data_IF_591685441795
#
_entry.id   IF_591685441795
#
_cell.length_a   1.000
_cell.length_b   1.000
_cell.length_c   1.000
_cell.angle_alpha   90.00
_cell.angle_beta   90.00
_cell.angle_gamma   90.00
#
_symmetry.space_group_name_H-M   'P 1'
#
loop_
_entity.id
_entity.type
_entity.pdbx_description
1 polymer ?
#
# COMPACT_ATOMS: atom_id res chain seq x y z
N UNK A 1 12.73 16.62 22.89
CA UNK A 1 12.72 15.68 21.55
C UNK A 1 11.00 16.19 20.78
N UNK A 2 11.17 17.00 19.70
CA UNK A 2 9.92 17.36 19.20
C UNK A 2 9.83 16.36 18.39
N UNK A 3 8.78 15.63 18.46
CA UNK A 3 8.18 14.63 17.28
C UNK A 3 7.51 15.95 16.20
N UNK A 4 8.42 15.22 14.97
CA UNK A 4 8.19 16.09 14.09
C UNK A 4 6.98 15.34 13.11
N UNK A 5 6.14 16.78 13.47
CA UNK A 5 4.55 16.60 12.91
C UNK A 5 4.41 16.12 11.43
N UNK A 6 3.68 15.14 12.05
CA UNK A 6 3.30 13.90 10.70
C UNK A 6 2.35 15.01 10.04
N UNK A 7 3.20 14.65 8.64
CA UNK A 7 2.28 15.36 7.69
C UNK A 7 1.07 16.08 7.74
N UNK A 8 0.38 16.73 7.16
CA UNK A 8 -0.76 16.97 7.10
C UNK A 8 -1.64 15.62 6.30
N UNK A 9 -2.72 14.97 7.79
CA UNK A 9 -3.36 13.69 6.23
C UNK A 9 -3.96 14.58 5.47
N UNK A 10 -4.16 13.88 4.65
CA UNK A 10 -5.11 13.98 3.53
C UNK A 10 -6.38 14.07 3.61
N UNK A 11 -7.34 15.13 3.10
CA UNK A 11 -8.76 14.58 3.31
C UNK A 11 -9.27 13.52 2.69
N UNK A 12 -10.46 13.02 3.13
CA UNK A 12 -11.34 11.59 2.71
C UNK A 12 -11.43 11.86 1.32
N UNK A 13 -10.91 10.82 0.58
CA UNK A 13 -10.68 10.63 -0.97
C UNK A 13 -9.78 11.15 -1.95
N UNK A 14 -9.43 12.43 -0.93
CA UNK A 14 -8.08 13.13 -1.50
C UNK A 14 -6.99 11.89 -1.95
N UNK A 15 -6.10 12.18 -3.03
CA UNK A 15 -4.71 11.48 -3.47
C UNK A 15 -3.62 12.41 -3.04
N UNK A 16 -2.54 12.13 -2.62
CA UNK A 16 -1.09 12.76 -2.27
C UNK A 16 -0.97 13.49 -4.24
N UNK A 17 -0.35 14.68 -4.08
CA UNK A 17 0.27 15.30 -5.43
C UNK A 17 0.72 14.30 -6.47
N UNK A 18 0.27 14.80 -7.65
CA UNK A 18 0.39 13.93 -9.21
C UNK A 18 2.46 13.51 -9.06
N UNK A 19 2.79 14.58 -8.46
CA UNK A 19 4.24 14.05 -8.82
C UNK A 19 5.16 13.32 -7.97
N UNK A 20 4.32 12.98 -6.53
CA UNK A 20 4.40 12.41 -5.71
C UNK A 20 3.83 10.73 -6.14
N UNK A 21 2.88 10.33 -6.85
CA UNK A 21 2.18 9.52 -7.85
C UNK A 21 3.06 9.06 -8.74
N UNK A 22 3.58 9.40 -9.31
CA UNK A 22 4.36 9.08 -10.51
C UNK A 22 5.81 8.99 -10.03
N UNK A 23 6.30 9.43 -9.51
CA UNK A 23 7.77 9.18 -8.78
C UNK A 23 8.35 9.30 -7.59
N UNK A 24 7.46 8.79 -6.62
CA UNK A 24 7.78 9.04 -4.89
C UNK A 24 9.19 9.13 -4.91
N UNK A 25 9.86 9.40 -3.88
CA UNK A 25 11.45 9.41 -3.42
C UNK A 25 11.63 8.12 -2.95
N UNK A 26 11.12 6.99 -2.75
CA UNK A 26 11.27 5.59 -2.93
C UNK A 26 12.25 5.49 -3.78
N UNK A 27 12.04 5.60 -5.42
CA UNK A 27 12.30 5.37 -6.58
C UNK A 27 13.66 5.95 -6.39
N UNK A 28 14.32 5.14 -6.57
CA UNK A 28 16.13 5.76 -6.62
C UNK A 28 16.51 4.89 -8.04
N UNK A 29 18.05 5.87 -8.40
CA UNK A 29 18.64 4.90 -9.69
C UNK A 29 17.81 4.39 -10.81
N UNK A 30 18.49 3.14 -11.24
CA UNK A 30 17.48 2.21 -11.92
C UNK A 30 15.67 2.44 -11.82
N UNK A 31 15.30 2.18 -10.89
CA UNK A 31 13.92 2.30 -10.73
C UNK A 31 13.29 3.54 -10.88
N UNK A 32 13.78 4.41 -10.77
CA UNK A 32 13.26 5.82 -11.20
C UNK A 32 13.52 6.17 -12.72
N UNK A 33 14.86 5.55 -13.20
CA UNK A 33 14.48 5.65 -14.67
C UNK A 33 13.86 4.60 -15.45
N UNK A 34 13.37 3.69 -14.55
CA UNK A 34 12.17 2.37 -15.48
C UNK A 34 11.54 3.38 -15.44
N UNK A 35 10.77 4.10 -14.24
CA UNK A 35 9.10 4.57 -14.04
C UNK A 35 9.46 5.74 -15.23
N UNK A 36 10.27 6.69 -14.79
CA UNK A 36 10.42 7.77 -16.13
C UNK A 36 10.60 7.27 -17.55
N UNK A 37 11.19 6.13 -17.96
CA UNK A 37 11.01 5.45 -18.96
C UNK A 37 9.60 4.93 -19.66
N UNK A 38 9.41 4.36 -18.49
CA UNK A 38 7.35 3.75 -18.57
C UNK A 38 6.47 5.23 -19.02
N UNK A 39 6.25 5.88 -17.92
CA UNK A 39 5.91 6.96 -18.31
C UNK A 39 6.09 7.71 -19.90
N UNK A 40 7.13 8.07 -20.00
CA UNK A 40 7.57 8.74 -21.53
C UNK A 40 6.97 8.07 -22.72
N UNK A 41 7.03 6.53 -22.01
CA UNK A 41 6.34 5.74 -23.67
C UNK A 41 4.92 6.41 -23.50
N UNK A 42 4.08 6.12 -22.86
CA UNK A 42 3.08 6.33 -22.03
C UNK A 42 2.33 7.88 -22.47
N UNK A 43 2.78 8.91 -22.41
CA UNK A 43 2.73 9.74 -22.56
C UNK A 43 3.37 10.59 -23.92
N UNK A 44 3.89 9.58 -24.51
CA UNK A 44 4.01 10.26 -26.18
C UNK A 44 4.99 11.39 -26.62
N UNK A 45 5.81 11.42 -25.11
CA UNK A 45 6.63 12.22 -25.52
C UNK A 45 7.91 12.41 -26.16
N UNK A 46 8.28 12.93 -27.17
CA UNK A 46 9.44 12.71 -27.90
C UNK A 46 10.38 13.93 -27.21
N UNK A 47 11.24 13.23 -26.22
CA UNK A 47 12.59 14.15 -25.94
C UNK A 47 13.94 13.55 -26.25
N UNK A 48 14.92 14.85 -25.99
CA UNK A 48 16.34 14.14 -26.79
C UNK A 48 16.64 13.26 -25.70
N UNK A 49 17.55 12.43 -26.31
CA UNK A 49 18.27 11.27 -25.46
C UNK A 49 19.00 11.88 -24.21
N UNK A 50 19.75 13.11 -24.36
CA UNK A 50 20.34 14.36 -23.27
C UNK A 50 19.70 14.65 -22.64
N UNK A 51 18.03 14.89 -22.60
CA UNK A 51 17.19 15.88 -21.62
C UNK A 51 17.12 15.43 -20.11
N UNK A 52 17.52 16.20 -19.06
CA UNK A 52 17.55 15.42 -17.27
C UNK A 52 16.32 15.23 -17.61
N UNK A 53 16.33 14.30 -16.29
CA UNK A 53 15.22 13.19 -15.66
C UNK A 53 14.24 14.00 -15.05
N UNK A 54 14.40 15.42 -14.22
CA UNK A 54 13.76 16.49 -13.87
C UNK A 54 12.84 17.30 -14.87
N UNK A 55 13.59 17.33 -15.89
CA UNK A 55 12.71 17.65 -17.35
C UNK A 55 11.73 16.70 -17.29
N UNK A 56 11.94 15.73 -17.99
CA UNK A 56 11.36 14.75 -18.49
C UNK A 56 10.23 14.40 -17.52
N UNK A 57 10.23 14.15 -16.00
CA UNK A 57 9.15 14.48 -15.08
C UNK A 57 8.31 15.56 -15.02
N UNK A 58 8.70 16.49 -15.39
CA UNK A 58 7.80 17.97 -15.34
C UNK A 58 7.23 18.02 -16.27
N UNK A 59 7.48 17.15 -17.87
CA UNK A 59 6.60 17.28 -19.51
C UNK A 59 5.81 16.17 -18.98
N UNK A 60 5.89 15.10 -18.60
CA UNK A 60 5.47 13.84 -18.00
C UNK A 60 4.19 14.37 -17.41
N UNK A 61 4.36 14.98 -15.92
CA UNK A 61 3.66 15.78 -14.78
C UNK A 61 2.77 16.52 -16.15
N UNK A 62 3.32 17.95 -16.67
CA UNK A 62 2.79 18.12 -17.07
C UNK A 62 1.50 17.61 -18.07
N UNK A 63 1.72 16.23 -19.08
CA UNK A 63 0.98 15.40 -19.85
C UNK A 63 -0.44 15.10 -18.93
N UNK A 64 0.17 14.54 -18.00
CA UNK A 64 -0.97 13.90 -16.75
C UNK A 64 -2.50 14.85 -16.05
N UNK A 65 -1.77 16.33 -15.91
CA UNK A 65 -2.52 17.32 -15.97
C UNK A 65 -3.34 17.22 -16.41
N UNK A 66 -3.23 17.16 -18.20
CA UNK A 66 -4.43 17.36 -19.25
C UNK A 66 -4.59 16.11 -19.97
N UNK A 67 -4.16 15.30 -19.19
CA UNK A 67 -4.93 13.30 -19.81
C UNK A 67 -4.82 13.09 -18.24
N UNK A 68 -5.86 13.26 -17.46
CA UNK A 68 -5.71 12.54 -16.27
C UNK A 68 -5.45 10.92 -16.67
N UNK A 69 -4.84 10.23 -15.53
CA UNK A 69 -4.74 8.69 -15.48
C UNK A 69 -6.30 7.97 -15.05
N UNK A 70 -6.63 6.85 -16.10
CA UNK A 70 -8.15 6.39 -15.86
C UNK A 70 -7.80 5.40 -14.94
N UNK A 71 -8.64 6.01 -13.41
CA UNK A 71 -9.14 5.08 -12.64
C UNK A 71 -10.00 3.69 -12.97
N UNK A 72 -9.52 2.77 -12.38
CA UNK A 72 -10.65 1.31 -12.63
C UNK A 72 -10.93 1.03 -11.41
N UNK A 73 -11.70 1.42 -10.91
CA UNK A 73 -12.56 0.17 -9.58
C UNK A 73 -12.73 -0.65 -9.37
N UNK A 74 -11.74 -1.54 -8.28
CA UNK A 74 -12.04 -2.91 -7.96
C UNK A 74 -12.14 -2.91 -6.73
N UNK A 75 -12.55 -4.01 -6.02
CA UNK A 75 -12.97 -4.93 -4.96
C UNK A 75 -12.17 -5.68 -4.79
N UNK A 76 -11.61 -5.49 -3.48
CA UNK A 76 -11.24 -7.09 -2.15
C UNK A 76 -12.56 -8.20 -2.65
N UNK A 77 -11.85 -9.44 -2.15
CA UNK A 77 -12.95 -10.46 -1.71
C UNK A 77 -13.04 -10.12 -0.05
N UNK A 78 -15.34 -9.81 0.17
CA UNK A 78 -15.78 -9.70 1.38
C UNK A 78 -14.94 -10.75 2.54
N UNK A 79 -14.65 -10.39 3.62
CA UNK A 79 -14.33 -11.07 4.92
C UNK A 79 -15.22 -11.53 5.70
N UNK A 80 -15.73 -12.81 5.68
CA UNK A 80 -16.57 -13.40 6.09
C UNK A 80 -16.72 -13.07 7.64
N UNK A 81 -17.85 -12.26 8.40
CA UNK A 81 -18.39 -12.07 9.81
C UNK A 81 -17.35 -12.78 10.58
N UNK A 82 -17.47 -13.92 10.22
CA UNK A 82 -16.99 -15.14 11.55
C UNK A 82 -15.57 -14.60 11.58
N UNK A 83 -15.06 -14.24 10.77
CA UNK A 83 -13.32 -13.49 10.74
C UNK A 83 -13.28 -12.11 10.94
N UNK A 84 -14.27 -11.40 10.10
CA UNK A 84 -14.08 -9.97 10.61
C UNK A 84 -14.38 -9.49 12.03
N UNK A 85 -15.41 -10.01 12.47
CA UNK A 85 -15.94 -9.76 14.22
C UNK A 85 -14.84 -9.71 14.79
N UNK A 86 -14.42 -11.15 15.48
CA UNK A 86 -12.97 -11.40 16.11
C UNK A 86 -11.93 -10.51 15.93
N UNK A 87 -11.18 -10.24 14.88
CA UNK A 87 -9.94 -9.67 14.18
C UNK A 87 -10.43 -8.48 14.58
N UNK A 88 -11.26 -7.57 14.18
CA UNK A 88 -11.50 -6.45 14.79
C UNK A 88 -11.71 -6.08 16.02
N UNK A 89 -12.57 -7.00 16.80
CA UNK A 89 -12.58 -6.81 18.37
C UNK A 89 -10.82 -7.11 18.84
N UNK A 90 -10.34 -8.06 18.39
CA UNK A 90 -8.77 -8.12 18.93
C UNK A 90 -7.63 -6.82 18.61
N UNK A 91 -7.95 -6.37 17.11
CA UNK A 91 -7.22 -5.34 16.63
C UNK A 91 -7.52 -3.99 17.72
N UNK A 92 -9.04 -3.97 18.25
CA UNK A 92 -9.12 -2.56 19.31
C UNK A 92 -8.73 -3.33 20.79
N UNK A 93 -8.03 -4.18 21.10
CA UNK A 93 -7.88 -4.26 21.95
C UNK A 93 -6.57 -4.83 22.26
N UNK A 94 -5.76 -4.42 20.99
CA UNK A 94 -4.28 -4.64 20.70
C UNK A 94 -3.61 -3.56 21.80
N UNK A 95 -2.27 -3.95 22.18
CA UNK A 95 -1.77 -2.67 22.76
C UNK A 95 -0.66 -3.12 21.98
N UNK A 96 -0.66 -1.74 21.25
CA UNK A 96 0.35 -1.01 20.29
C UNK A 96 1.97 -0.96 20.86
N UNK A 97 2.86 -0.78 20.33
CA UNK A 97 4.06 -0.87 21.04
C UNK A 97 4.41 0.97 20.68
N UNK A 98 4.79 1.29 21.68
CA UNK A 98 4.95 2.83 22.11
C UNK A 98 6.41 3.14 21.13
N UNK A 99 6.34 2.87 20.02
CA UNK A 99 8.03 3.75 19.35
C UNK A 99 7.39 3.34 17.76
N UNK A 100 7.25 4.51 17.21
CA UNK A 100 6.62 4.72 15.68
C UNK A 100 7.90 4.12 14.87
N UNK A 101 7.92 2.80 14.44
CA UNK A 101 9.11 1.80 13.88
C UNK A 101 9.34 2.90 12.81
N UNK A 102 9.18 4.06 11.66
CA UNK A 102 9.77 4.47 10.83
C UNK A 102 9.60 5.66 10.77
N UNK A 103 10.60 6.31 10.69
CA UNK A 103 10.77 8.29 10.74
C UNK A 103 9.87 8.42 9.14
N UNK A 104 8.95 9.62 8.90
CA UNK A 104 8.24 9.60 7.73
C UNK A 104 7.24 8.68 7.24
N UNK A 105 6.73 7.72 8.17
CA UNK A 105 5.28 6.82 8.20
C UNK A 105 4.72 7.83 9.05
N UNK A 106 3.42 8.04 8.24
CA UNK A 106 1.64 8.42 8.77
C UNK A 106 0.66 7.19 9.39
N UNK A 107 1.82 6.72 9.93
CA UNK A 107 0.98 5.84 11.08
C UNK A 107 0.33 6.10 12.41
N UNK A 108 -0.66 5.75 13.33
CA UNK A 108 -0.53 5.99 14.59
C UNK A 108 0.32 4.92 15.63
N UNK A 109 0.10 4.06 14.96
CA UNK A 109 0.43 2.70 15.44
C UNK A 109 1.51 1.51 14.39
N UNK A 110 2.28 1.01 14.54
CA UNK A 110 2.73 -0.05 13.46
C UNK A 110 3.43 -1.34 13.96
N UNK A 111 3.22 -2.60 13.66
CA UNK A 111 3.34 -3.78 13.99
C UNK A 111 3.32 -5.01 13.06
N UNK A 112 5.16 -5.32 13.12
CA UNK A 112 5.59 -6.05 12.26
C UNK A 112 5.39 -7.71 12.67
N UNK A 113 4.57 -8.82 12.30
CA UNK A 113 4.24 -10.21 12.94
C UNK A 113 5.60 -10.87 12.49
N UNK A 114 5.94 -12.27 12.99
CA UNK A 114 6.72 -12.96 11.75
C UNK A 114 5.56 -14.40 12.26
N UNK A 115 5.77 -14.42 11.06
CA UNK A 115 5.16 -16.15 10.73
C UNK A 115 6.18 -16.98 11.22
N UNK A 116 5.67 -18.08 11.99
CA UNK A 116 6.43 -19.20 12.43
C UNK A 116 7.88 -18.68 13.80
N UNK A 117 7.57 -17.63 14.09
CA UNK A 117 8.11 -17.23 15.22
C UNK A 117 7.09 -16.86 16.61
N UNK A 118 7.58 -16.81 17.84
CA UNK A 118 7.12 -15.99 18.18
C UNK A 118 6.49 -14.72 18.32
N UNK A 119 5.63 -14.27 18.52
CA UNK A 119 5.16 -13.08 18.91
C UNK A 119 4.76 -11.97 20.45
N UNK A 120 5.50 -12.18 21.03
CA UNK A 120 5.08 -12.14 22.59
C UNK A 120 4.00 -11.31 22.84
N UNK A 121 2.84 -11.57 23.27
CA UNK A 121 1.71 -11.24 24.01
C UNK A 121 0.70 -10.61 22.30
N UNK A 122 1.12 -11.32 21.66
CA UNK A 122 0.01 -11.04 19.82
C UNK A 122 -0.66 -12.70 19.74
N UNK A 123 -0.02 -13.43 20.01
CA UNK A 123 -0.83 -14.62 20.15
C UNK A 123 -2.13 -15.08 19.52
N UNK A 124 -2.99 -14.43 20.23
CA UNK A 124 -4.24 -14.41 19.53
C UNK A 124 -4.83 -13.63 18.26
N UNK A 125 -3.93 -12.01 18.13
CA UNK A 125 -4.13 -11.42 17.07
C UNK A 125 -3.21 -12.19 15.72
N UNK A 126 -1.89 -12.97 16.04
CA UNK A 126 -1.71 -13.55 14.85
C UNK A 126 -2.26 -14.57 14.01
N UNK A 127 -2.98 -15.33 15.66
CA UNK A 127 -4.09 -16.56 15.37
C UNK A 127 -5.06 -16.25 13.84
N UNK A 128 -5.95 -14.97 14.80
CA UNK A 128 -6.90 -14.17 14.06
C UNK A 128 -6.35 -13.91 12.11
N UNK A 129 -5.12 -13.54 12.52
CA UNK A 129 -4.57 -13.23 11.21
C UNK A 129 -4.22 -14.42 10.50
N UNK A 130 -3.84 -15.72 10.54
CA UNK A 130 -3.60 -16.92 10.63
C UNK A 130 -4.75 -17.35 9.57
N UNK A 131 -5.91 -17.23 10.43
CA UNK A 131 -7.55 -17.74 9.87
C UNK A 131 -7.85 -16.85 8.81
N UNK A 132 -7.55 -15.72 8.71
CA UNK A 132 -7.68 -14.52 7.59
C UNK A 132 -7.28 -15.33 6.63
N UNK A 133 -6.05 -15.13 6.21
CA UNK A 133 -5.00 -15.91 5.39
C UNK A 133 -5.14 -16.83 4.68
N UNK A 134 -5.55 -18.27 5.55
CA UNK A 134 -5.55 -19.74 5.46
C UNK A 134 -6.97 -19.88 5.03
N UNK A 135 -7.86 -18.61 4.94
CA UNK A 135 -9.37 -18.66 4.41
C UNK A 135 -9.53 -18.30 3.17
N UNK A 136 -7.65 -17.37 3.08
CA UNK A 136 -8.10 -16.33 1.40
C UNK A 136 -7.50 -17.31 0.54
N UNK A 137 -6.21 -18.17 1.27
CA UNK A 137 -5.50 -18.43 0.25
C UNK A 137 -4.16 -19.06 1.39
N UNK A 138 -4.70 -20.85 1.49
CA UNK A 138 -3.32 -21.53 2.08
C UNK A 138 -1.90 -21.95 1.67
N UNK A 139 -2.26 -21.67 0.42
CA UNK A 139 -0.80 -21.68 -0.07
C UNK A 139 0.05 -20.65 -0.36
N UNK A 140 -0.31 -19.68 0.49
CA UNK A 140 1.02 -18.45 0.35
C UNK A 140 1.55 -18.40 1.55
N UNK A 141 3.08 -18.25 0.63
CA UNK A 141 3.94 -18.01 1.50
C UNK A 141 4.45 -16.80 2.41
N UNK A 142 3.37 -16.36 2.86
CA UNK A 142 3.49 -15.02 4.16
C UNK A 142 4.55 -15.67 4.91
N UNK A 143 5.52 -14.93 5.58
CA UNK A 143 6.08 -14.69 6.47
C UNK A 143 6.39 -13.37 7.00
N UNK A 144 5.30 -12.40 7.10
CA UNK A 144 5.55 -10.98 7.47
C UNK A 144 4.21 -10.50 7.43
N UNK A 145 3.60 -10.29 8.38
CA UNK A 145 2.36 -9.60 8.38
C UNK A 145 2.33 -7.94 9.15
N UNK A 146 2.42 -6.81 8.46
CA UNK A 146 2.42 -5.71 8.95
C UNK A 146 0.78 -5.83 9.37
N UNK A 147 0.37 -4.96 10.56
CA UNK A 147 -0.94 -4.01 11.10
C UNK A 147 -0.72 -2.95 11.55
N UNK A 148 -1.75 -2.02 10.93
CA UNK A 148 -1.15 -0.46 11.35
C UNK A 148 -2.37 -0.07 11.75
N UNK A 149 -2.07 1.22 12.63
CA UNK A 149 -3.93 1.70 13.08
C UNK A 149 -3.64 3.12 12.55
N UNK A 150 -4.56 4.01 11.90
CA UNK A 150 -5.18 4.81 11.25
C UNK A 150 -3.58 5.62 10.14
N UNK A 151 -3.02 4.43 9.37
CA UNK A 151 -2.26 4.65 8.29
C UNK A 151 -2.80 5.47 6.64
N UNK A 152 -1.59 5.89 6.92
CA UNK A 152 -1.76 6.77 5.16
C UNK A 152 -0.49 6.70 4.93
N UNK A 153 -0.22 5.59 3.78
CA UNK A 153 0.83 5.61 3.28
C UNK A 153 0.94 6.88 2.18
N UNK A 154 1.96 7.37 1.77
CA UNK A 154 2.61 8.06 1.14
C UNK A 154 2.84 7.16 -0.25
N UNK A 155 2.79 7.80 -1.50
CA UNK A 155 2.97 6.96 -2.78
C UNK A 155 4.20 6.16 -2.56
N UNK A 156 4.46 4.70 -3.19
CA UNK A 156 6.10 3.74 -2.38
C UNK A 156 6.19 2.76 -3.82
N UNK A 157 7.02 2.26 -3.39
CA UNK A 157 6.87 0.87 -4.00
C UNK A 157 7.47 0.19 -2.78
N UNK A 158 7.14 -1.15 -2.72
CA UNK A 158 7.68 -2.08 -1.43
C UNK A 158 9.04 -3.10 -2.10
N UNK A 159 10.02 -2.09 -1.64
CA UNK A 159 11.38 -2.81 -1.80
C UNK A 159 11.72 -4.10 -1.40
N UNK A 160 10.87 -4.70 -0.44
CA UNK A 160 11.36 -6.29 -0.04
C UNK A 160 10.30 -7.33 -0.53
N UNK A 161 9.61 -6.72 -1.58
CA UNK A 161 8.19 -7.56 -2.27
C UNK A 161 9.01 -8.26 -3.18
N UNK A 162 9.13 -9.65 -2.87
CA UNK A 162 9.25 -10.60 -4.02
C UNK A 162 8.16 -11.35 -4.84
N UNK A 163 7.25 -10.66 -4.76
CA UNK A 163 5.89 -11.39 -4.54
C UNK A 163 4.43 -10.12 -4.81
N UNK A 164 3.02 -11.16 -4.84
CA UNK A 164 2.13 -10.18 -4.72
C UNK A 164 1.75 -10.10 -2.86
N UNK A 165 1.27 -9.36 -2.31
CA UNK A 165 1.14 -8.67 -1.36
C UNK A 165 -0.98 -9.50 -0.98
N UNK A 166 -1.06 -9.93 -0.16
CA UNK A 166 -2.83 -9.74 0.48
C UNK A 166 -3.01 -8.51 1.05
N UNK A 167 -3.62 -7.54 1.05
CA UNK A 167 -3.85 -6.55 1.80
C UNK A 167 -5.59 -6.11 1.89
N UNK A 168 -6.14 -5.40 3.53
CA UNK A 168 -7.20 -5.63 3.93
C UNK A 168 -7.16 -3.94 4.63
N UNK A 169 -8.26 -3.39 4.85
CA UNK A 169 -8.52 -2.69 6.00
C UNK A 169 -9.94 -2.57 6.52
N UNK A 170 -9.57 -2.66 7.71
CA UNK A 170 -10.70 -2.91 8.57
C UNK A 170 -11.44 -1.26 9.84
N UNK A 171 -12.43 -1.57 10.27
CA UNK A 171 -12.44 -0.51 11.23
C UNK A 171 -14.17 0.02 10.46
N UNK A 172 -14.11 1.18 11.40
CA UNK A 172 -15.49 2.35 11.81
C UNK A 172 -15.41 3.65 10.68
N UNK A 173 -13.97 3.57 9.94
CA UNK A 173 -13.84 5.13 8.85
C UNK A 173 -14.99 4.23 7.62
N UNK A 174 -15.84 5.71 7.55
CA UNK A 174 -16.72 5.73 6.51
C UNK A 174 -16.31 6.65 5.20
N UNK A 175 -15.01 7.23 5.12
CA UNK A 175 -15.20 8.07 3.71
C UNK A 175 -13.73 7.62 2.98
N UNK A 176 -13.28 7.45 2.20
CA UNK A 176 -12.05 7.44 1.75
C UNK A 176 -11.31 6.17 1.94
N UNK A 177 -9.61 6.09 2.24
CA UNK A 177 -9.12 5.15 2.84
C UNK A 177 -9.24 4.25 1.50
N UNK A 178 -9.38 4.19 0.44
CA UNK A 178 -8.85 3.25 -0.92
C UNK A 178 -7.44 3.15 -1.13
N UNK A 179 -7.47 1.60 -1.46
CA UNK A 179 -5.83 1.66 -1.89
C UNK A 179 -5.21 1.90 -3.42
N UNK A 180 -4.52 2.76 -3.95
CA UNK A 180 -4.46 2.79 -5.31
C UNK A 180 -3.17 2.25 -5.31
N UNK A 181 -3.64 1.33 -6.49
CA UNK A 181 -2.05 0.67 -7.06
C UNK A 181 -2.13 1.33 -8.72
N UNK A 182 -0.65 1.41 -9.05
CA UNK A 182 -0.82 1.84 -10.55
C UNK A 182 -0.52 0.02 -11.18
N UNK A 183 -1.26 0.96 -12.66
CA UNK A 183 -1.27 -0.79 -13.48
C UNK A 183 -0.06 -1.01 -14.43
N UNK A 184 0.33 -1.84 -14.42
CA UNK A 184 1.24 -2.33 -15.51
C UNK A 184 1.28 -1.18 -16.66
N UNK A 185 -0.23 -0.63 -17.19
CA UNK A 185 -0.50 0.57 -18.01
C UNK A 185 -0.06 1.76 -17.17
N UNK A 186 0.83 2.53 -16.99
CA UNK A 186 1.35 3.75 -15.99
C UNK A 186 -0.46 4.98 -16.27
N UNK A 187 -0.72 4.74 -17.19
CA UNK A 187 -1.93 5.52 -17.58
C UNK A 187 -2.88 4.83 -16.72
N UNK A 188 -3.31 3.75 -15.76
CA UNK A 188 -4.12 2.69 -15.12
C UNK A 188 -3.89 3.06 -13.66
N UNK A 189 -4.79 3.47 -13.22
CA UNK A 189 -5.11 3.39 -11.72
C UNK A 189 -5.94 2.47 -10.91
N UNK A 190 -5.43 1.19 -10.19
CA UNK A 190 -6.59 0.88 -9.86
C UNK A 190 -6.59 1.58 -8.70
N UNK A 191 -8.11 1.58 -7.75
CA UNK A 191 -8.44 2.20 -6.96
C UNK A 191 -9.07 0.46 -6.13
N UNK A 192 -8.37 0.20 -5.24
CA UNK A 192 -9.45 -0.96 -4.58
C UNK A 192 -9.75 -0.68 -3.09
N UNK A 193 -10.99 -0.86 -3.47
CA UNK A 193 -11.61 -1.28 -2.26
C UNK A 193 -11.37 -2.37 -0.85
N UNK A 194 -10.98 -1.85 -0.05
CA UNK A 194 -10.44 -3.02 0.59
C UNK A 194 -10.94 -2.92 2.46
N UNK A 195 -12.00 -1.91 2.23
CA UNK A 195 -12.73 -1.76 3.81
C UNK A 195 -13.68 -3.12 3.64
N UNK A 196 -13.28 -3.86 4.80
CA UNK A 196 -14.10 -5.23 5.23
C UNK A 196 -13.34 -6.07 4.33
N UNK A 197 -12.55 -5.71 3.20
CA UNK A 197 -12.50 -7.04 2.12
C UNK A 197 -10.84 -7.06 1.73
N UNK A 198 -9.97 -8.44 1.53
CA UNK A 198 -9.30 -8.76 1.28
C UNK A 198 -8.95 -8.84 -0.19
N UNK A 199 -8.12 -7.86 -0.77
CA UNK A 199 -7.53 -8.09 -1.86
C UNK A 199 -6.25 -8.35 -2.30
N UNK A 200 -6.01 -8.81 -3.23
CA UNK A 200 -4.67 -9.38 -3.68
C UNK A 200 -3.80 -8.47 -4.31
N UNK A 201 -2.56 -7.75 -4.18
CA UNK A 201 -2.28 -6.45 -5.07
C UNK A 201 -0.82 -6.75 -5.26
N UNK A 202 -0.20 -6.41 -6.26
CA UNK A 202 0.98 -6.20 -6.74
C UNK A 202 1.91 -4.88 -5.72
N UNK A 203 2.54 -5.13 -4.67
CA UNK A 203 3.19 -4.15 -4.33
C UNK A 203 4.37 -3.43 -4.63
N UNK A 204 4.82 -4.20 -6.09
CA UNK A 204 6.28 -3.66 -7.31
C UNK A 204 5.83 -2.84 -7.46
N UNK A 205 4.36 -2.52 -7.71
CA UNK A 205 4.26 -1.13 -8.60
C UNK A 205 3.69 -0.24 -7.69
N UNK A 206 3.90 1.52 -8.28
CA UNK A 206 3.80 2.16 -7.10
C UNK A 206 2.40 2.58 -6.80
N UNK A 207 2.30 2.55 -5.33
CA UNK A 207 0.46 2.73 -4.58
C UNK A 207 1.02 2.99 -3.04
N UNK A 208 -0.18 3.44 -2.99
CA UNK A 208 -0.58 4.61 -2.08
C UNK A 208 -1.69 4.18 -1.37
N UNK A 209 -2.19 4.72 -0.13
CA UNK A 209 -3.34 5.12 0.74
C UNK A 209 -4.20 6.45 0.60
N UNK A 210 -5.45 6.45 -0.13
CA UNK A 210 -6.24 7.67 -0.36
C UNK A 210 -6.69 8.09 1.29
N UNK A 211 -6.52 9.23 1.20
CA UNK A 211 -6.81 9.70 2.75
C UNK A 211 -8.35 9.31 3.16
N UNK A 212 -8.12 9.26 4.60
CA UNK A 212 -9.84 8.54 5.14
C UNK A 212 -10.05 9.47 6.15
N UNK A 213 -11.54 9.62 6.69
CA UNK A 213 -12.25 9.58 7.78
C UNK A 213 -13.54 8.87 8.09
N UNK A 214 -14.10 9.58 9.40
CA UNK A 214 -15.14 8.83 9.84
C UNK A 214 -15.10 7.62 10.87
N UNK A 215 -13.49 7.45 11.61
CA UNK A 215 -12.99 6.90 12.40
C UNK A 215 -12.18 5.98 12.19
N UNK A 216 -11.76 5.17 13.44
CA UNK A 216 -10.58 4.35 13.43
C UNK A 216 -10.31 3.45 12.01
N UNK A 217 -8.98 3.06 11.46
CA UNK A 217 -8.85 2.15 10.25
C UNK A 217 -7.81 1.62 10.40
N UNK A 218 -7.98 0.24 10.33
CA UNK A 218 -6.48 -0.71 10.89
C UNK A 218 -6.10 -1.50 9.54
N UNK A 219 -4.88 -1.19 9.00
CA UNK A 219 -4.74 -2.35 8.12
C UNK A 219 -4.13 -3.07 8.25
N UNK A 220 -4.38 -4.37 8.05
CA UNK A 220 -3.38 -5.78 7.39
C UNK A 220 -2.53 -5.86 6.08
N UNK A 221 -1.35 -6.28 5.96
CA UNK A 221 -0.51 -6.16 4.88
C UNK A 221 0.07 -7.76 4.91
N UNK A 222 -0.16 -9.12 4.17
CA UNK A 222 0.11 -10.29 4.06
C UNK A 222 1.46 -10.05 3.16
N UNK A 223 2.94 -10.35 3.35
CA UNK A 223 4.00 -10.29 2.22
C UNK A 223 4.74 -11.34 2.52
N UNK A 224 5.74 -11.70 1.19
CA UNK A 224 6.64 -12.50 1.88
C UNK A 224 7.72 -11.89 1.30
N UNK A 225 8.89 -11.76 2.10
CA UNK A 225 10.32 -11.58 1.60
C UNK A 225 11.27 -12.30 1.30
N UNK A 226 10.65 -13.67 1.28
CA UNK A 226 11.41 -14.41 0.89
C UNK A 226 11.98 -14.95 -0.51
N UNK A 227 13.32 -14.96 -1.30
CA UNK A 227 12.96 -15.00 -2.60
C UNK A 227 12.39 -16.65 -3.40
N UNK A 228 12.18 -17.60 -2.40
CA UNK A 228 11.35 -18.50 -3.05
C UNK A 228 10.27 -18.49 -2.60
N UNK A 229 9.09 -17.34 -2.89
CA UNK A 229 7.89 -16.98 -2.78
C UNK A 229 7.81 -16.28 -3.94
N UNK A 230 8.73 -16.12 -4.89
CA UNK A 230 9.10 -14.85 -6.35
C UNK A 230 8.02 -15.22 -6.98
N UNK A 231 7.50 -14.63 -7.50
CA UNK A 231 6.21 -14.63 -8.85
C UNK A 231 6.42 -13.67 -9.50
N UNK A 232 6.54 -14.23 -10.85
CA UNK A 232 6.60 -13.13 -11.60
C UNK A 232 5.86 -12.19 -12.28
N UNK A 233 5.91 -11.03 -12.09
CA UNK A 233 4.60 -9.95 -12.65
C UNK A 233 3.67 -10.76 -13.77
N UNK A 234 2.75 -10.71 -13.18
CA UNK A 234 1.56 -10.99 -14.49
C UNK A 234 1.68 -10.25 -15.93
N UNK A 235 1.92 -10.96 -16.67
CA UNK A 235 2.03 -10.57 -18.18
C UNK A 235 0.50 -10.33 -19.21
#
# INVERSE_FOLDING_TARGET
>A
KDGRKLGRRLAPGRDPPLGERLFPASLRGSELEDALARHRVAAGVALHAKTDAWVVAEVIKAFYRRHPRREIPVAGACIPDRLLQPLLAELRRTRWPSVPHRTGMQAEEYLVLHRGKANDGFDELQRRLEDLLSWADPGFCCNRIGVTKDFQGSPHVDSSDVTFQYVASLGAFADGGQLCVEGEKPEEVFVVETRNRLAKVDGRFVHWVRGHGGGDRYSLQFFSTSPSAFTTVLA
#
